data_IF_204650303266
#
_entry.id   IF_204650303266
#
_cell.length_a   1.000
_cell.length_b   1.000
_cell.length_c   1.000
_cell.angle_alpha   90.00
_cell.angle_beta   90.00
_cell.angle_gamma   90.00
#
_symmetry.space_group_name_H-M   'P 1'
#
loop_
_entity.id
_entity.type
_entity.pdbx_description
1 polymer ?
#
# COMPACT_ATOMS: atom_id res chain seq x y z
N UNK A 1 30.74 -15.43 -0.87
CA UNK A 1 30.31 -14.16 -1.11
C UNK A 1 29.24 -13.95 -1.90
N UNK A 2 29.66 -14.82 -3.64
CA UNK A 2 28.74 -14.54 -4.34
C UNK A 2 27.23 -14.59 -4.01
N UNK A 3 27.07 -15.76 -3.40
CA UNK A 3 25.80 -16.39 -3.03
C UNK A 3 25.47 -15.31 -2.09
N UNK A 4 25.53 -14.40 -0.82
CA UNK A 4 25.56 -13.84 0.03
C UNK A 4 24.88 -12.33 -0.96
N UNK A 5 25.75 -12.16 -1.83
CA UNK A 5 25.15 -10.78 -2.89
C UNK A 5 24.05 -11.39 -3.77
N UNK A 6 23.69 -12.17 -4.19
CA UNK A 6 22.87 -12.82 -4.79
C UNK A 6 21.50 -12.89 -4.05
N UNK A 7 21.56 -13.50 -2.75
CA UNK A 7 20.55 -13.67 -1.81
C UNK A 7 20.06 -12.11 -1.65
N UNK A 8 20.98 -10.71 -1.15
CA UNK A 8 20.83 -9.53 -0.96
C UNK A 8 20.26 -8.81 -1.33
N UNK A 9 20.67 -9.04 -2.76
CA UNK A 9 19.22 -8.36 -4.25
C UNK A 9 18.40 -9.29 -4.18
N UNK A 10 18.12 -10.16 -4.22
CA UNK A 10 16.67 -10.99 -3.73
C UNK A 10 15.69 -10.37 -2.87
N UNK A 11 16.20 -10.06 -1.86
CA UNK A 11 15.37 -9.93 -0.59
C UNK A 11 14.92 -8.19 -1.38
N UNK A 12 16.43 -7.24 -2.29
CA UNK A 12 16.07 -6.08 -2.17
C UNK A 12 14.86 -6.06 -3.21
N UNK A 13 15.05 -6.71 -4.25
CA UNK A 13 14.13 -7.06 -5.36
C UNK A 13 12.66 -7.32 -4.57
N UNK A 14 12.29 -8.18 -3.70
CA UNK A 14 11.54 -8.71 -3.02
C UNK A 14 10.55 -7.22 -2.62
N UNK A 15 11.57 -6.83 -1.54
CA UNK A 15 11.05 -5.48 -1.23
C UNK A 15 10.63 -4.63 -1.53
N UNK A 16 11.32 -4.23 -2.75
CA UNK A 16 10.79 -2.76 -3.85
C UNK A 16 9.65 -3.13 -4.46
N UNK A 17 9.42 -4.67 -4.93
CA UNK A 17 8.05 -5.35 -5.91
C UNK A 17 7.34 -5.70 -5.05
N UNK A 18 7.23 -5.32 -3.43
CA UNK A 18 6.26 -6.06 -3.10
C UNK A 18 4.85 -5.38 -3.08
N UNK A 19 4.63 -3.91 -2.92
CA UNK A 19 3.05 -3.72 -3.39
C UNK A 19 3.07 -2.91 -4.90
N UNK A 20 3.52 -3.46 -5.83
CA UNK A 20 3.54 -3.02 -7.66
C UNK A 20 2.37 -4.03 -7.76
N UNK A 21 1.76 -4.84 -7.25
CA UNK A 21 0.57 -6.02 -7.74
C UNK A 21 -0.86 -5.19 -7.21
N UNK A 22 -1.13 -4.42 -8.36
CA UNK A 22 -2.73 -4.07 -8.51
C UNK A 22 -3.49 -4.87 -7.59
N UNK A 23 -3.77 -5.92 -8.17
CA UNK A 23 -4.65 -6.79 -7.14
C UNK A 23 -4.20 -7.14 -5.48
N UNK A 24 -3.16 -7.21 -5.25
CA UNK A 24 -2.89 -7.23 -3.66
C UNK A 24 -3.60 -5.96 -3.26
N UNK A 25 -3.34 -4.96 -3.67
CA UNK A 25 -3.49 -3.35 -3.21
C UNK A 25 -5.28 -3.74 -2.67
N UNK A 26 -6.06 -3.45 -3.98
CA UNK A 26 -7.24 -3.61 -4.42
C UNK A 26 -7.82 -4.84 -3.13
N UNK A 27 -7.17 -5.98 -3.06
CA UNK A 27 -7.58 -7.02 -2.09
C UNK A 27 -7.48 -5.93 -0.57
N UNK A 28 -6.34 -5.49 -0.27
CA UNK A 28 -6.10 -4.96 0.83
C UNK A 28 -6.98 -3.76 1.10
N UNK A 29 -7.45 -2.77 0.19
CA UNK A 29 -8.43 -1.56 0.57
C UNK A 29 -9.79 -2.06 0.36
N UNK A 30 -9.95 -2.96 -0.31
CA UNK A 30 -11.56 -3.06 -0.46
C UNK A 30 -11.98 -2.82 -2.02
N UNK A 31 -11.13 -2.18 -2.20
CA UNK A 31 -11.79 -0.76 -3.75
C UNK A 31 -10.64 -1.26 -5.09
N UNK A 32 -11.42 -1.45 -6.26
CA UNK A 32 -10.68 -1.50 -7.71
C UNK A 32 -10.23 0.04 -7.81
N UNK A 33 -9.31 -0.05 -8.77
CA UNK A 33 -8.43 1.16 -9.44
C UNK A 33 -7.92 1.01 -10.33
N UNK A 34 -7.85 2.33 -10.91
CA UNK A 34 -7.08 2.10 -13.15
C UNK A 34 -5.87 1.61 -12.20
N UNK A 35 -5.23 0.76 -13.78
CA UNK A 35 -4.07 0.80 -13.95
C UNK A 35 -3.02 1.43 -13.30
N UNK A 36 -1.78 1.45 -13.23
CA UNK A 36 -1.38 2.68 -12.80
C UNK A 36 0.33 2.24 -13.08
N UNK A 37 1.27 3.15 -13.02
CA UNK A 37 2.79 3.28 -12.78
C UNK A 37 3.29 4.00 -11.54
N UNK A 38 4.59 3.35 -11.31
CA UNK A 38 5.03 3.50 -10.22
C UNK A 38 6.12 5.04 -10.44
N UNK A 39 6.23 6.02 -10.56
CA UNK A 39 6.59 7.41 -10.93
C UNK A 39 7.98 7.25 -10.03
N UNK A 40 7.78 7.23 -8.98
CA UNK A 40 9.37 7.39 -7.79
C UNK A 40 9.30 6.18 -6.78
N UNK A 41 9.58 5.65 -6.15
CA UNK A 41 10.18 4.77 -4.64
C UNK A 41 11.36 5.44 -4.26
N UNK A 42 11.39 5.20 -2.84
CA UNK A 42 12.17 5.44 -2.11
C UNK A 42 12.09 4.74 -1.07
N UNK A 43 13.20 3.72 -0.66
CA UNK A 43 13.63 2.77 0.53
C UNK A 43 14.02 3.31 1.76
N UNK A 44 13.83 3.24 2.91
CA UNK A 44 14.61 3.60 3.99
C UNK A 44 15.53 2.67 4.59
N UNK A 45 16.65 2.83 5.13
CA UNK A 45 17.75 1.46 5.56
C UNK A 45 16.58 0.66 6.48
N UNK A 46 16.51 -0.16 7.31
CA UNK A 46 16.44 -0.93 7.76
C UNK A 46 16.82 -0.44 9.32
N UNK A 47 16.33 -0.63 10.39
CA UNK A 47 16.87 -0.25 11.27
C UNK A 47 17.48 -1.61 12.20
N UNK A 48 17.31 -1.59 13.44
CA UNK A 48 18.56 -2.68 13.61
C UNK A 48 17.68 -4.17 14.09
N UNK A 49 15.96 -3.88 13.98
CA UNK A 49 15.09 -4.88 14.40
C UNK A 49 14.72 -5.45 13.30
N UNK A 50 14.97 -4.71 11.83
CA UNK A 50 14.26 -5.03 10.42
C UNK A 50 13.45 -4.56 10.14
N UNK A 51 12.95 -3.53 10.93
CA UNK A 51 11.69 -2.17 10.90
C UNK A 51 12.36 -1.80 9.34
N UNK A 52 11.01 -1.21 8.53
CA UNK A 52 11.60 -0.12 7.38
C UNK A 52 10.39 0.39 7.16
N UNK A 53 10.37 1.34 6.14
CA UNK A 53 9.59 2.14 5.66
C UNK A 53 9.68 2.79 4.21
N UNK A 54 8.93 1.87 3.42
CA UNK A 54 9.08 2.56 1.79
C UNK A 54 8.11 3.44 1.61
N UNK A 55 8.20 4.27 0.54
CA UNK A 55 7.44 5.35 0.08
C UNK A 55 7.75 5.00 -1.41
N UNK A 56 6.11 5.38 -1.94
CA UNK A 56 6.56 5.50 -3.64
C UNK A 56 5.26 5.67 -3.98
N UNK A 57 5.13 6.73 -5.19
CA UNK A 57 4.08 7.77 -5.82
C UNK A 57 3.75 6.67 -6.90
N UNK A 58 2.60 6.42 -6.95
CA UNK A 58 1.59 5.79 -8.64
C UNK A 58 0.93 7.11 -9.17
N UNK A 59 0.84 6.59 -10.64
CA UNK A 59 0.04 7.40 -11.54
C UNK A 59 -0.59 6.49 -11.91
N UNK A 60 -2.15 7.09 -11.59
CA UNK A 60 -3.18 6.03 -12.72
C UNK A 60 -3.35 6.30 -14.00
N UNK A 61 -3.45 5.24 -14.72
CA UNK A 61 -3.78 5.94 -16.35
C UNK A 61 -4.90 6.49 -16.54
N UNK A 62 -5.81 6.45 -16.04
CA UNK A 62 -7.28 7.10 -15.74
C UNK A 62 -7.42 7.65 -14.55
N UNK A 63 -7.85 9.20 -14.77
CA UNK A 63 -8.66 9.78 -13.43
C UNK A 63 -9.65 9.07 -12.65
N UNK A 64 -9.45 9.02 -11.38
CA UNK A 64 -10.75 8.08 -10.71
C UNK A 64 -11.98 8.43 -10.81
N UNK A 65 -13.10 7.78 -11.17
CA UNK A 65 -14.19 8.07 -11.47
C UNK A 65 -15.64 8.44 -10.24
N UNK A 66 -16.01 9.41 -10.79
CA UNK A 66 -17.30 10.05 -9.81
C UNK A 66 -18.03 8.86 -9.20
N UNK A 67 -18.11 7.44 -9.38
CA UNK A 67 -19.01 6.35 -9.09
C UNK A 67 -17.47 5.79 -7.79
N UNK A 68 -16.22 5.94 -8.19
CA UNK A 68 -15.37 5.21 -7.35
C UNK A 68 -15.35 6.50 -6.46
N UNK A 69 -15.59 7.59 -5.97
CA UNK A 69 -15.47 8.10 -5.30
C UNK A 69 -17.25 7.97 -3.91
N UNK A 70 -17.56 8.18 -4.82
CA UNK A 70 -18.95 7.79 -4.74
C UNK A 70 -19.07 6.19 -3.39
N UNK A 71 -18.34 5.25 -4.11
CA UNK A 71 -18.25 3.97 -3.62
C UNK A 71 -17.72 4.73 -1.92
N UNK A 72 -16.16 5.26 -2.24
CA UNK A 72 -15.61 5.36 -0.88
C UNK A 72 -16.04 5.92 -0.05
N UNK A 73 -16.76 7.29 -0.43
CA UNK A 73 -17.70 7.90 0.89
C UNK A 73 -19.02 7.42 1.35
N UNK A 74 -19.63 6.20 0.58
CA UNK A 74 -20.56 5.05 0.97
C UNK A 74 -19.92 4.64 2.08
N UNK A 75 -18.40 3.48 1.76
CA UNK A 75 -17.73 3.49 2.85
C UNK A 75 -17.48 3.84 3.94
N UNK A 76 -17.14 5.10 4.00
CA UNK A 76 -16.67 5.79 5.19
C UNK A 76 -17.50 6.33 6.08
N UNK A 77 -18.90 6.65 5.19
CA UNK A 77 -20.22 6.64 5.71
C UNK A 77 -20.68 5.51 6.86
N UNK A 78 -20.08 4.17 6.52
CA UNK A 78 -20.68 3.26 7.43
C UNK A 78 -19.93 3.06 8.89
N UNK A 79 -18.62 3.71 8.69
CA UNK A 79 -17.85 3.60 10.40
C UNK A 79 -16.73 2.06 10.38
N UNK A 80 -17.50 0.85 9.34
CA UNK A 80 -17.29 0.16 8.78
C UNK A 80 -15.78 -0.33 8.09
N UNK A 81 -15.29 0.71 7.68
CA UNK A 81 -13.95 0.57 6.88
C UNK A 81 -12.50 1.58 7.31
N UNK A 82 -11.54 1.01 7.14
CA UNK A 82 -10.07 1.32 7.09
C UNK A 82 -9.29 2.83 6.47
N UNK A 83 -10.84 3.38 5.18
CA UNK A 83 -10.93 4.30 4.63
C UNK A 83 -11.41 5.85 5.44
N UNK A 84 -10.73 6.38 5.35
CA UNK A 84 -11.07 7.88 6.22
C UNK A 84 -11.14 9.21 5.02
N UNK A 85 -11.42 10.17 5.82
CA UNK A 85 -11.49 11.65 4.19
C UNK A 85 -11.54 12.84 5.65
N UNK A 86 -10.01 13.50 5.09
CA UNK A 86 -10.05 14.40 5.82
C UNK A 86 -9.91 16.03 4.11
N UNK A 87 -8.71 16.15 3.93
CA UNK A 87 -7.87 17.18 2.65
C UNK A 87 -8.34 15.63 1.72
N UNK A 88 -7.61 14.65 1.99
CA UNK A 88 -7.43 13.38 1.15
C UNK A 88 -8.44 12.24 1.27
N UNK A 89 -8.43 11.24 0.60
CA UNK A 89 -9.00 10.09 1.11
C UNK A 89 -7.63 9.15 1.51
N UNK A 90 -7.67 8.72 2.65
CA UNK A 90 -6.74 7.86 3.24
C UNK A 90 -7.52 6.29 3.68
N UNK A 91 -6.09 5.58 3.43
CA UNK A 91 -6.49 4.09 3.98
C UNK A 91 -5.27 3.66 4.71
N UNK A 92 -5.60 3.53 6.10
CA UNK A 92 -4.50 2.88 6.82
C UNK A 92 -4.74 1.84 7.91
N UNK A 93 -3.92 0.32 7.22
CA UNK A 93 -4.25 -0.89 7.90
C UNK A 93 -2.97 -1.45 8.39
N UNK A 94 -2.83 -2.11 9.62
CA UNK A 94 -1.49 -2.73 9.68
C UNK A 94 -2.13 -4.38 10.07
N UNK A 95 -1.33 -5.08 9.90
CA UNK A 95 -1.79 -6.25 10.58
C UNK A 95 -0.40 -6.82 11.01
N UNK A 96 -0.70 -8.72 11.45
CA UNK A 96 0.24 -8.54 12.59
C UNK A 96 0.78 -9.10 13.87
N UNK A 97 1.06 -9.57 14.88
CA UNK A 97 1.38 -9.46 15.67
C UNK A 97 -0.45 -9.50 16.77
N UNK A 98 -0.89 -10.57 16.34
CA UNK A 98 -2.52 -10.90 16.99
C UNK A 98 -3.52 -10.04 15.98
N UNK A 99 -3.48 -9.26 15.33
CA UNK A 99 -4.18 -8.41 14.43
C UNK A 99 -4.29 -9.06 13.10
N UNK A 100 -5.86 -8.67 12.79
CA UNK A 100 -6.60 -9.77 11.79
C UNK A 100 -5.81 -9.01 10.08
N UNK A 101 -5.28 -10.13 9.36
CA UNK A 101 -4.31 -9.56 8.08
C UNK A 101 -5.54 -10.16 7.00
N UNK A 102 -5.53 -8.61 6.34
CA UNK A 102 -6.56 -8.69 4.87
C UNK A 102 -6.88 -10.21 4.37
N UNK A 103 -7.62 -10.55 3.96
CA UNK A 103 -7.93 -11.71 3.51
C UNK A 103 -6.58 -11.61 2.08
N UNK A 104 -5.98 -13.33 1.82
CA UNK A 104 -4.99 -13.72 1.19
C UNK A 104 -3.72 -12.72 1.46
N UNK A 105 -3.93 -12.33 2.74
CA UNK A 105 -2.37 -11.94 3.55
C UNK A 105 -1.83 -12.84 4.42
N UNK A 106 -0.75 -12.86 4.57
CA UNK A 106 0.20 -13.81 5.83
C UNK A 106 -0.49 -12.97 7.31
N UNK A 107 -0.82 -13.49 8.46
CA UNK A 107 -1.19 -12.86 9.33
C UNK A 107 0.20 -13.29 10.55
N UNK A 108 1.06 -13.68 9.73
CA UNK A 108 2.39 -13.89 10.88
C UNK A 108 3.50 -12.86 10.66
N UNK A 109 3.56 -11.93 9.57
CA UNK A 109 3.56 -11.14 9.36
C UNK A 109 3.59 -9.92 9.79
N UNK A 110 4.18 -8.80 10.08
CA UNK A 110 4.04 -7.17 10.81
C UNK A 110 4.24 -6.27 9.90
N UNK A 111 3.21 -6.15 9.00
CA UNK A 111 2.91 -5.65 8.01
C UNK A 111 2.54 -4.02 8.29
N UNK A 112 2.38 -2.92 8.27
CA UNK A 112 1.34 -1.21 7.35
C UNK A 112 1.60 -1.22 6.04
N UNK A 113 0.69 -0.95 5.81
CA UNK A 113 0.27 -0.57 4.22
C UNK A 113 -0.78 0.84 4.02
N UNK A 114 -0.36 2.03 3.68
CA UNK A 114 -1.14 3.11 3.94
C UNK A 114 -1.08 3.51 2.26
N UNK A 115 -2.20 3.73 1.97
CA UNK A 115 -1.99 4.96 0.97
C UNK A 115 -3.45 5.68 0.73
N UNK A 116 -2.97 7.05 -0.02
CA UNK A 116 -3.67 8.36 0.08
C UNK A 116 -3.79 9.33 -1.46
N UNK A 117 -4.92 9.86 -1.48
CA UNK A 117 -5.10 10.69 -2.87
C UNK A 117 -5.40 12.30 -2.79
N UNK A 118 -5.76 13.05 -3.17
CA UNK A 118 -6.67 13.95 -3.28
C UNK A 118 -7.66 14.03 -4.69
N UNK A 119 -8.64 14.18 -4.16
CA UNK A 119 -10.22 14.63 -4.80
C UNK A 119 -9.52 14.47 -6.30
N UNK A 120 -9.91 13.96 -7.57
CA UNK A 120 -9.41 14.30 -8.82
C UNK A 120 -7.93 14.59 -8.97
N UNK A 121 -7.26 13.85 -8.73
CA UNK A 121 -5.97 13.44 -8.51
C UNK A 121 -5.69 12.50 -9.43
N UNK A 122 -4.77 12.04 -10.33
CA UNK A 122 -4.42 10.83 -11.33
C UNK A 122 -3.25 10.16 -10.03
N UNK A 123 -2.79 10.55 -9.36
CA UNK A 123 -1.63 10.25 -8.38
C UNK A 123 -1.93 10.03 -7.08
N UNK A 124 -1.31 8.95 -6.77
CA UNK A 124 -1.78 8.26 -5.06
C UNK A 124 -0.36 8.15 -4.22
N UNK A 125 -0.08 8.37 -3.04
CA UNK A 125 0.99 7.82 -2.48
C UNK A 125 0.69 6.90 -1.67
N UNK A 126 1.93 5.86 -1.23
CA UNK A 126 1.72 4.33 -0.61
C UNK A 126 3.29 4.40 -0.14
N UNK A 127 2.86 3.99 1.29
CA UNK A 127 3.55 3.89 2.36
C UNK A 127 3.52 2.65 2.95
N UNK A 128 4.58 1.80 2.79
CA UNK A 128 4.10 0.32 3.70
C UNK A 128 5.68 0.01 3.70
N UNK A 129 5.73 -1.23 4.62
CA UNK A 129 6.91 -2.06 5.57
C UNK A 129 6.61 -2.84 6.65
N UNK A 130 7.23 -2.87 7.30
CA UNK A 130 7.78 -3.36 8.79
C UNK A 130 6.99 -2.77 9.91
N UNK A 131 7.16 -3.22 10.97
CA UNK A 131 6.52 -3.07 11.96
C UNK A 131 7.01 -3.45 13.38
#
# INVERSE_FOLDING_TARGET
IIFLLALQGYFDYQRKYQFRDKERIERITGVEFPDFKVISYQAEERDIRGEYTDNMEIEFKDTLSSAFYHTLDSMIATNETDWSKSENYYFSKIWGNGLPAPEGEDSEEDIFFNISFKKNSNRAKISYGVW
#
